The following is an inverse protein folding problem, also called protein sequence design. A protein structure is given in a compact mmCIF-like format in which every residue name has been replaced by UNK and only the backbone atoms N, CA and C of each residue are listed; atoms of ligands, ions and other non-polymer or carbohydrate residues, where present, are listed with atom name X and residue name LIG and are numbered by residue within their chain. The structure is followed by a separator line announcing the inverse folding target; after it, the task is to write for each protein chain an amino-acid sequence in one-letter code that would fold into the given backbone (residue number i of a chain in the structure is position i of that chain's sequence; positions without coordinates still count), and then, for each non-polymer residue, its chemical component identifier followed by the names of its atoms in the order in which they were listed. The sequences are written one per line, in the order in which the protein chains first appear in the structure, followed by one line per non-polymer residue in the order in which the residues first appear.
data_IF_202187976745
#
_entry.id   IF_202187976745
#
_cell.length_a   1.000
_cell.length_b   1.000
_cell.length_c   1.000
_cell.angle_alpha   90.00
_cell.angle_beta   90.00
_cell.angle_gamma   90.00
#
_symmetry.space_group_name_H-M   'P 1'
#
loop_
_entity.id
_entity.type
_entity.pdbx_description
1 polymer ?
#
# COMPACT_ATOMS: atom_id res chain seq x y z
N UNK A 1 -34.99 32.90 27.14
CA UNK A 1 -33.85 32.25 27.70
C UNK A 1 -33.20 31.19 26.73
N UNK A 2 -31.86 30.45 26.47
CA UNK A 2 -31.34 30.04 25.43
C UNK A 2 -31.75 30.48 23.95
N UNK A 3 -31.86 29.01 23.29
CA UNK A 3 -31.73 29.29 21.97
C UNK A 3 -32.63 30.36 21.62
N UNK A 4 -33.92 30.19 22.27
CA UNK A 4 -34.89 31.70 21.62
C UNK A 4 -34.63 32.79 21.97
N UNK A 5 -34.12 33.33 22.67
CA UNK A 5 -33.39 34.34 23.20
C UNK A 5 -32.38 34.83 22.28
N UNK A 6 -31.63 33.69 21.76
CA UNK A 6 -30.77 34.48 20.69
C UNK A 6 -30.97 34.44 19.43
N UNK A 7 -32.34 34.05 19.08
CA UNK A 7 -32.80 33.33 17.58
C UNK A 7 -33.58 35.07 17.54
N UNK A 8 -34.28 35.49 19.27
CA UNK A 8 -34.77 37.22 18.82
C UNK A 8 -33.91 37.90 18.72
N UNK A 9 -32.37 38.02 19.19
CA UNK A 9 -31.36 39.06 19.31
C UNK A 9 -30.31 38.74 17.83
N UNK A 10 -30.90 37.48 17.48
CA UNK A 10 -30.22 37.50 15.69
C UNK A 10 -31.23 38.37 14.62
N UNK A 11 -32.53 38.18 15.16
CA UNK A 11 -33.63 38.70 13.97
C UNK A 11 -33.10 40.07 14.31
N UNK A 12 -33.43 41.10 14.93
CA UNK A 12 -33.23 41.87 15.41
C UNK A 12 -31.82 42.52 14.67
N UNK A 13 -31.24 41.57 14.35
CA UNK A 13 -29.34 42.33 13.74
C UNK A 13 -29.69 42.82 12.22
N UNK A 14 -28.78 43.85 12.05
CA UNK A 14 -29.17 44.94 10.87
C UNK A 14 -27.81 44.10 10.37
N UNK A 15 -27.53 43.41 9.04
CA UNK A 15 -25.96 43.04 8.82
C UNK A 15 -25.40 44.37 8.29
N UNK A 16 -26.04 45.49 7.33
CA UNK A 16 -25.57 46.15 6.59
C UNK A 16 -25.06 47.50 7.39
N UNK A 17 -25.89 47.91 8.55
CA UNK A 17 -25.84 48.97 9.41
C UNK A 17 -24.25 48.25 10.21
N UNK A 18 -24.23 47.41 10.54
CA UNK A 18 -23.19 45.97 11.63
C UNK A 18 -22.33 46.64 10.78
N UNK A 19 -21.89 45.97 9.76
CA UNK A 19 -20.95 45.90 8.55
C UNK A 19 -20.03 47.30 8.05
N UNK A 20 -20.96 48.79 8.62
CA UNK A 20 -20.55 49.75 8.35
C UNK A 20 -20.01 50.26 9.28
N UNK A 21 -20.43 50.31 10.90
CA UNK A 21 -19.97 50.35 12.19
C UNK A 21 -18.52 49.92 12.39
N UNK A 22 -18.22 48.57 11.94
CA UNK A 22 -17.46 47.12 12.09
C UNK A 22 -16.35 48.13 11.03
N UNK A 23 -16.61 48.35 10.14
CA UNK A 23 -15.51 49.10 9.05
C UNK A 23 -14.77 50.37 9.77
N UNK A 24 -16.07 51.30 10.08
CA UNK A 24 -14.70 52.57 10.52
C UNK A 24 -14.68 52.53 12.14
N UNK A 25 -14.80 51.15 12.78
CA UNK A 25 -14.52 51.07 13.99
C UNK A 25 -12.69 50.21 13.66
N UNK A 26 -12.56 50.16 12.33
CA UNK A 26 -11.57 48.99 11.79
C UNK A 26 -10.80 50.12 11.67
N UNK A 27 -10.73 51.48 11.00
CA UNK A 27 -10.25 52.49 10.66
C UNK A 27 -9.49 53.08 11.61
N UNK A 28 -10.58 53.63 12.71
CA UNK A 28 -9.93 54.04 13.82
C UNK A 28 -8.73 53.96 14.74
N UNK A 29 -8.74 52.08 14.54
CA UNK A 29 -8.43 51.69 16.04
C UNK A 29 -6.88 51.12 15.72
N UNK A 30 -5.57 51.05 16.45
CA UNK A 30 -4.36 51.07 16.21
C UNK A 30 -3.91 49.11 15.53
N UNK A 31 -2.84 48.98 15.00
CA UNK A 31 -2.71 47.56 15.04
C UNK A 31 -2.68 46.65 16.35
N UNK A 32 -3.35 45.58 16.47
CA UNK A 32 -3.32 44.93 17.89
C UNK A 32 -4.25 44.13 18.08
N UNK A 33 -4.63 43.06 19.59
CA UNK A 33 -5.77 42.00 19.54
C UNK A 33 -7.45 42.65 19.15
N UNK A 34 -7.40 43.80 19.56
CA UNK A 34 -8.51 44.62 19.36
C UNK A 34 -9.25 44.55 17.86
N UNK A 35 -8.31 45.27 17.23
CA UNK A 35 -8.31 44.96 15.92
C UNK A 35 -8.86 43.56 14.82
N UNK A 36 -7.61 42.53 15.50
CA UNK A 36 -8.12 41.39 15.29
C UNK A 36 -9.40 40.44 15.57
N UNK A 37 -9.88 41.00 16.38
CA UNK A 37 -11.00 40.59 16.88
C UNK A 37 -12.40 41.21 15.94
N UNK A 38 -12.22 42.41 16.06
CA UNK A 38 -12.88 43.37 14.84
C UNK A 38 -13.19 42.99 13.47
N UNK A 39 -12.24 42.24 12.49
CA UNK A 39 -11.64 42.06 12.04
C UNK A 39 -12.19 40.70 11.89
N UNK A 40 -12.37 39.60 12.77
CA UNK A 40 -12.81 38.11 12.73
C UNK A 40 -14.26 37.93 12.76
N UNK A 41 -14.64 39.66 13.13
CA UNK A 41 -16.52 39.86 13.69
C UNK A 41 -16.53 40.36 11.97
N UNK A 42 -16.16 40.91 11.54
CA UNK A 42 -16.67 41.56 10.51
C UNK A 42 -16.71 40.36 8.90
N UNK A 43 -15.60 39.79 8.92
CA UNK A 43 -15.37 38.45 8.43
C UNK A 43 -16.64 37.98 7.89
N UNK A 44 -17.39 37.12 9.51
CA UNK A 44 -18.31 36.54 9.73
C UNK A 44 -19.64 37.31 9.49
N UNK A 45 -19.29 38.77 9.37
CA UNK A 45 -20.89 39.75 9.20
C UNK A 45 -20.50 39.70 7.38
N UNK A 46 -19.57 40.05 6.89
CA UNK A 46 -19.57 39.68 5.45
C UNK A 46 -19.97 38.98 4.98
N UNK A 47 -19.71 37.63 5.44
CA UNK A 47 -19.96 36.00 4.59
C UNK A 47 -21.48 36.09 4.59
N UNK A 48 -22.11 36.51 5.71
CA UNK A 48 -23.51 36.17 5.82
C UNK A 48 -23.77 37.43 4.57
N UNK A 49 -23.95 38.58 4.89
CA UNK A 49 -24.18 39.54 4.09
C UNK A 49 -23.84 39.57 2.48
N UNK A 50 -22.87 38.90 2.15
CA UNK A 50 -22.77 38.05 0.53
C UNK A 50 -23.32 37.20 0.21
N UNK A 51 -23.67 36.11 1.10
CA UNK A 51 -23.93 34.83 0.97
C UNK A 51 -25.72 34.95 1.15
N UNK A 52 -26.53 36.15 1.01
CA UNK A 52 -28.04 36.40 1.46
C UNK A 52 -28.31 35.36 2.58
N UNK A 53 -27.76 34.86 3.39
CA UNK A 53 -27.87 33.87 4.49
C UNK A 53 -28.78 34.83 5.81
N UNK A 54 -29.68 34.15 6.10
CA UNK A 54 -30.46 34.95 7.51
C UNK A 54 -29.52 34.68 9.05
N UNK A 55 -29.35 35.47 10.27
CA UNK A 55 -27.87 35.42 11.22
C UNK A 55 -29.14 33.99 11.82
N UNK A 56 -30.59 34.39 12.33
CA UNK A 56 -31.24 33.54 12.54
C UNK A 56 -31.62 32.14 12.20
N UNK A 57 -30.98 32.02 10.73
CA UNK A 57 -30.91 30.23 10.81
C UNK A 57 -29.98 29.19 11.01
N UNK A 58 -28.95 30.33 11.98
CA UNK A 58 -28.04 29.26 12.81
C UNK A 58 -28.74 28.64 13.98
N UNK A 59 -29.96 29.24 14.11
CA UNK A 59 -31.15 28.59 15.36
C UNK A 59 -31.58 27.89 14.72
N UNK A 60 -32.15 26.18 15.07
CA UNK A 60 -32.60 25.40 14.12
C UNK A 60 -34.48 25.41 15.04
N UNK A 61 -34.74 25.33 14.07
CA UNK A 61 -36.74 25.40 14.84
C UNK A 61 -36.81 24.28 14.70
N UNK A 62 -36.53 23.26 13.61
CA UNK A 62 -36.98 21.78 13.15
C UNK A 62 -35.75 21.21 13.18
N UNK A 63 -35.77 19.87 14.07
CA UNK A 63 -34.84 19.08 14.15
C UNK A 63 -35.32 17.58 12.40
N UNK A 64 -34.48 17.70 11.65
CA UNK A 64 -34.74 16.96 11.02
C UNK A 64 -34.51 15.15 11.22
N UNK A 65 -35.21 14.04 10.45
CA UNK A 65 -35.36 12.85 10.96
C UNK A 65 -35.02 12.02 9.51
N UNK A 66 -33.57 11.38 9.66
CA UNK A 66 -32.87 10.96 9.10
C UNK A 66 -34.01 9.47 8.55
N UNK A 67 -33.81 9.34 7.07
CA UNK A 67 -34.78 8.04 6.67
C UNK A 67 -34.50 6.44 7.44
N UNK A 68 -35.16 5.46 7.64
CA UNK A 68 -35.44 4.39 8.55
C UNK A 68 -34.45 3.75 8.04
N UNK A 69 -34.03 3.24 6.82
CA UNK A 69 -32.38 2.67 5.97
C UNK A 69 -31.65 2.94 6.78
N UNK A 70 -31.35 4.11 7.19
CA UNK A 70 -29.98 4.22 7.91
C UNK A 70 -29.67 3.91 9.49
N UNK A 71 -31.15 4.27 10.18
CA UNK A 71 -31.52 3.87 11.40
C UNK A 71 -32.35 2.77 11.43
N UNK A 72 -31.71 1.71 11.26
CA UNK A 72 -32.50 0.52 11.33
C UNK A 72 -32.32 -0.25 12.48
N UNK A 73 -33.87 -0.68 12.44
CA UNK A 73 -34.71 -1.83 13.52
C UNK A 73 -35.29 -3.34 12.75
N UNK A 74 -34.14 -4.09 13.05
CA UNK A 74 -34.00 -5.34 12.88
C UNK A 74 -34.76 -6.54 14.22
N UNK A 75 -35.26 -7.20 13.07
CA UNK A 75 -35.94 -8.21 14.49
C UNK A 75 -35.39 -9.65 14.42
N UNK A 76 -34.55 -9.85 15.25
CA UNK A 76 -33.79 -10.74 15.87
C UNK A 76 -34.20 -12.01 15.85
N UNK A 77 -33.44 -13.51 16.04
CA UNK A 77 -34.68 -14.61 16.28
C UNK A 77 -34.73 -14.69 17.80
N UNK A 78 -36.17 -14.97 18.09
CA UNK A 78 -36.58 -14.72 19.56
C UNK A 78 -37.52 -13.80 19.97
N UNK A 79 -38.10 -12.78 18.99
CA UNK A 79 -38.77 -11.85 18.61
C UNK A 79 -38.14 -10.79 19.33
N UNK A 80 -36.68 -10.78 19.56
CA UNK A 80 -35.69 -9.04 20.43
C UNK A 80 -35.57 -8.49 18.95
N UNK A 81 -35.59 -6.97 19.06
CA UNK A 81 -35.44 -6.23 18.09
C UNK A 81 -33.89 -5.69 18.55
N UNK A 82 -33.36 -5.38 17.49
CA UNK A 82 -31.81 -4.57 17.66
C UNK A 82 -32.49 -3.50 16.81
N UNK A 83 -31.92 -2.41 17.45
CA UNK A 83 -32.14 -0.72 17.38
C UNK A 83 -30.97 -0.12 17.11
N UNK A 84 -31.33 0.72 16.09
CA UNK A 84 -29.94 1.63 15.71
C UNK A 84 -29.93 2.22 17.31
N UNK A 85 -28.94 3.02 17.68
CA UNK A 85 -28.82 4.05 19.00
C UNK A 85 -29.66 5.54 18.80
N UNK A 86 -29.77 6.26 17.63
CA UNK A 86 -30.34 7.25 17.14
C UNK A 86 -31.66 6.65 16.99
N UNK A 87 -32.55 6.24 16.89
CA UNK A 87 -33.82 5.93 17.02
C UNK A 87 -34.19 5.98 18.80
N UNK A 88 -32.66 5.26 19.57
CA UNK A 88 -33.35 6.52 21.18
C UNK A 88 -33.22 7.60 21.58
N UNK A 89 -32.07 8.02 20.72
CA UNK A 89 -32.04 9.56 20.87
C UNK A 89 -32.96 10.38 20.14
N UNK A 90 -33.28 9.89 19.25
CA UNK A 90 -34.86 10.78 18.65
C UNK A 90 -36.17 10.24 19.32
N UNK A 91 -36.54 9.25 20.02
CA UNK A 91 -37.35 9.00 21.06
C UNK A 91 -37.35 9.87 22.26
N UNK A 92 -35.93 10.04 22.63
CA UNK A 92 -36.09 11.16 23.90
C UNK A 92 -36.23 12.90 23.23
N UNK A 93 -36.25 13.13 21.91
CA UNK A 93 -36.26 14.22 21.81
C UNK A 93 -37.97 14.95 21.72
N UNK A 94 -38.34 13.25 20.96
CA UNK A 94 -40.12 13.14 20.79
C UNK A 94 -40.40 13.27 22.41
N UNK A 95 -40.21 12.69 23.16
CA UNK A 95 -40.75 12.63 24.12
C UNK A 95 -41.14 13.69 24.98
N UNK A 96 -39.47 14.67 25.07
CA UNK A 96 -39.15 15.75 25.47
C UNK A 96 -39.98 16.90 25.29
N UNK A 97 -40.08 17.04 23.99
CA UNK A 97 -40.86 17.69 23.05
C UNK A 97 -42.09 17.95 23.38
N UNK A 98 -42.87 16.51 22.83
CA UNK A 98 -44.25 16.29 23.72
C UNK A 98 -45.25 16.25 25.29
N UNK A 99 -44.07 16.40 25.80
CA UNK A 99 -43.91 17.00 27.24
C UNK A 99 -43.80 18.31 27.52
N UNK A 100 -43.16 19.01 26.75
CA UNK A 100 -43.17 20.54 26.77
C UNK A 100 -44.38 20.93 26.04
N UNK A 101 -44.87 20.53 25.42
CA UNK A 101 -45.86 20.65 24.59
C UNK A 101 -47.17 20.65 25.90
N UNK A 102 -47.05 19.68 26.38
CA UNK A 102 -48.23 19.57 27.41
C UNK A 102 -48.12 20.59 28.49
N UNK A 103 -47.33 20.77 29.00
CA UNK A 103 -46.68 21.48 30.38
C UNK A 103 -47.39 22.99 29.87
N UNK A 104 -47.15 23.51 28.46
CA UNK A 104 -47.20 25.11 27.97
C UNK A 104 -49.20 24.89 27.94
N UNK A 105 -49.50 23.52 27.42
CA UNK A 105 -50.65 23.78 27.04
C UNK A 105 -51.75 23.57 28.82
N UNK A 106 -51.01 23.60 29.84
CA UNK A 106 -51.72 22.77 31.26
C UNK A 106 -51.30 24.36 31.71
N UNK A 107 -50.63 25.54 31.53
CA UNK A 107 -50.36 26.19 31.77
C UNK A 107 -49.33 26.36 33.13
N UNK A 108 -48.67 25.51 33.14
CA UNK A 108 -47.23 25.33 34.37
C UNK A 108 -46.63 26.36 34.61
N UNK A 109 -46.19 26.43 35.99
CA UNK A 109 -45.15 27.57 36.36
C UNK A 109 -43.98 27.85 35.29
N UNK A 110 -43.83 28.79 35.03
CA UNK A 110 -42.64 29.31 34.37
C UNK A 110 -41.26 28.18 34.48
N UNK A 111 -40.48 28.33 36.12
CA UNK A 111 -39.28 27.48 36.32
C UNK A 111 -39.79 25.80 35.88
N UNK A 112 -40.89 25.20 35.85
CA UNK A 112 -40.73 24.15 35.10
C UNK A 112 -41.05 23.77 33.72
N UNK A 113 -41.41 25.05 33.06
CA UNK A 113 -41.48 25.23 31.31
C UNK A 113 -39.88 25.38 30.99
N UNK A 114 -39.11 26.63 31.73
CA UNK A 114 -37.86 26.42 31.31
C UNK A 114 -37.10 25.54 31.60
N UNK A 115 -37.42 24.38 32.88
CA UNK A 115 -36.34 23.31 32.79
C UNK A 115 -36.60 22.19 31.97
N UNK A 116 -37.93 22.10 31.77
CA UNK A 116 -38.01 21.17 30.67
C UNK A 116 -37.33 21.46 29.02
N UNK A 117 -37.70 22.91 28.79
CA UNK A 117 -36.66 23.70 27.66
C UNK A 117 -35.53 22.87 27.70
N UNK A 118 -34.74 23.63 28.95
CA UNK A 118 -33.57 22.99 29.01
C UNK A 118 -33.22 21.74 28.70
N UNK A 119 -34.23 20.56 28.81
CA UNK A 119 -34.04 19.30 28.92
C UNK A 119 -34.34 18.27 27.46
N UNK A 120 -34.87 19.84 26.76
CA UNK A 120 -35.09 19.45 25.64
C UNK A 120 -33.85 19.81 24.17
N UNK A 121 -33.19 21.00 25.03
CA UNK A 121 -31.95 21.08 24.65
C UNK A 121 -30.95 19.92 24.58
N UNK A 122 -30.59 19.30 25.75
CA UNK A 122 -29.44 18.25 26.15
C UNK A 122 -29.95 17.81 25.46
N UNK A 123 -31.49 17.22 24.81
CA UNK A 123 -31.88 15.82 24.18
C UNK A 123 -31.49 16.09 22.81
N UNK A 124 -31.59 17.17 22.31
CA UNK A 124 -31.18 17.56 20.73
C UNK A 124 -29.86 17.58 20.68
N UNK A 125 -28.68 18.74 21.76
CA UNK A 125 -27.54 18.22 21.72
C UNK A 125 -26.85 16.45 21.92
N UNK A 126 -27.20 16.17 22.90
CA UNK A 126 -27.04 14.58 23.03
C UNK A 126 -27.38 13.43 21.15
N UNK A 127 -28.13 14.03 20.54
CA UNK A 127 -28.70 13.69 19.24
C UNK A 127 -27.65 14.08 18.27
N UNK A 128 -27.36 15.31 18.38
CA UNK A 128 -26.09 15.85 16.89
C UNK A 128 -24.96 15.35 17.88
N UNK A 129 -24.18 15.40 19.10
CA UNK A 129 -23.41 15.23 19.01
C UNK A 129 -23.00 15.33 20.63
N UNK A 130 -23.18 13.30 21.15
CA UNK A 130 -23.86 12.67 22.84
C UNK A 130 -22.21 12.93 23.28
N UNK A 131 -22.24 13.78 24.30
CA UNK A 131 -21.03 13.70 25.26
C UNK A 131 -19.90 15.41 24.70
N UNK A 132 -20.55 16.04 24.22
CA UNK A 132 -19.39 17.16 24.19
C UNK A 132 -20.36 18.46 24.80
N UNK A 133 -21.10 18.37 25.86
CA UNK A 133 -21.85 19.13 26.54
C UNK A 133 -22.05 18.73 27.90
N UNK A 134 -21.04 17.86 28.66
CA UNK A 134 -21.84 17.34 29.85
C UNK A 134 -21.32 15.96 30.04
N UNK A 135 -22.25 14.95 30.94
CA UNK A 135 -21.98 13.76 30.53
C UNK A 135 -22.16 12.68 29.31
N UNK A 136 -22.59 11.91 28.87
CA UNK A 136 -22.79 11.60 27.85
C UNK A 136 -23.94 10.59 28.10
N UNK A 137 -25.16 10.62 27.28
CA UNK A 137 -25.98 10.12 27.32
C UNK A 137 -25.98 8.09 27.09
N UNK A 138 -25.97 7.34 28.08
CA UNK A 138 -25.93 6.22 28.11
C UNK A 138 -27.19 5.32 27.66
N UNK A 139 -26.59 4.40 27.07
CA UNK A 139 -27.77 2.83 27.20
C UNK A 139 -27.74 1.54 27.86
N UNK A 140 -27.74 0.80 27.70
CA UNK A 140 -28.06 -0.47 28.59
C UNK A 140 -26.00 -0.71 28.99
N UNK A 141 -25.57 -0.98 30.17
CA UNK A 141 -24.68 -1.10 30.43
C UNK A 141 -23.27 -0.10 30.49
N UNK A 142 -24.02 1.01 30.72
CA UNK A 142 -23.36 2.54 31.06
C UNK A 142 -22.41 3.01 29.12
N UNK A 143 -22.89 2.46 28.30
CA UNK A 143 -22.48 2.52 26.57
C UNK A 143 -22.83 3.62 26.59
N UNK A 144 -21.88 4.81 25.91
CA UNK A 144 -22.60 5.67 25.43
C UNK A 144 -23.52 5.30 23.78
N UNK A 145 -24.37 6.34 23.76
CA UNK A 145 -25.21 5.44 22.73
C UNK A 145 -24.16 6.72 21.74
N UNK A 146 -24.41 6.36 19.88
CA UNK A 146 -23.95 7.02 18.94
C UNK A 146 -24.60 7.66 19.01
N UNK A 147 -23.96 9.20 18.39
CA UNK A 147 -24.56 10.31 18.01
C UNK A 147 -24.72 10.07 16.39
N UNK A 148 -25.58 11.28 15.65
CA UNK A 148 -25.14 11.63 14.46
C UNK A 148 -23.75 12.03 14.01
N UNK A 149 -22.95 12.64 15.23
CA UNK A 149 -22.08 13.53 14.75
C UNK A 149 -20.77 12.05 14.51
N UNK A 150 -20.92 11.13 15.43
CA UNK A 150 -19.97 10.15 15.49
C UNK A 150 -20.43 8.83 14.47
N UNK A 151 -21.53 8.80 13.92
CA UNK A 151 -21.40 8.31 12.63
C UNK A 151 -20.69 8.59 11.47
N UNK A 152 -20.47 10.12 11.41
CA UNK A 152 -19.39 10.64 10.76
C UNK A 152 -17.77 10.72 11.00
N UNK A 153 -17.89 10.72 12.48
CA UNK A 153 -16.13 11.01 13.01
C UNK A 153 -15.57 9.76 12.95
N UNK A 154 -14.49 9.47 13.26
CA UNK A 154 -12.93 8.89 13.70
C UNK A 154 -13.25 7.59 12.47
N UNK A 155 -12.63 6.54 12.94
CA UNK A 155 -12.33 5.37 12.21
C UNK A 155 -13.40 4.83 11.87
N UNK A 156 -14.75 4.44 12.40
CA UNK A 156 -15.91 4.12 12.32
C UNK A 156 -16.60 4.73 11.71
N UNK A 157 -16.30 5.87 11.57
CA UNK A 157 -17.47 7.18 10.92
C UNK A 157 -17.57 6.52 9.52
N UNK A 158 -18.76 7.41 8.61
CA UNK A 158 -19.03 7.05 7.48
C UNK A 158 -17.68 7.55 6.34
N UNK A 159 -16.86 8.80 6.96
CA UNK A 159 -16.30 9.41 6.10
C UNK A 159 -15.07 8.12 5.49
N UNK A 160 -14.58 7.80 6.67
CA UNK A 160 -13.33 6.49 6.91
C UNK A 160 -13.43 5.18 6.55
N UNK A 161 -14.62 4.49 6.70
CA UNK A 161 -15.02 3.72 6.73
C UNK A 161 -15.81 3.22 5.54
N UNK A 162 -16.26 3.99 4.68
CA UNK A 162 -17.13 4.14 3.87
C UNK A 162 -16.64 4.72 2.18
N UNK A 163 -16.37 5.77 2.83
CA UNK A 163 -15.96 6.86 1.12
C UNK A 163 -14.79 7.01 1.51
N UNK A 164 -13.75 7.31 1.70
CA UNK A 164 -12.56 7.39 1.74
C UNK A 164 -11.78 5.62 1.83
N UNK A 165 -12.77 4.69 2.19
CA UNK A 165 -12.13 3.55 1.63
C UNK A 165 -13.54 2.50 1.50
N UNK A 166 -13.70 1.25 0.38
CA UNK A 166 -14.95 0.33 1.08
C UNK A 166 -14.15 -1.13 0.63
N UNK A 167 -14.99 -1.83 1.40
CA UNK A 167 -14.62 -3.40 0.52
C UNK A 167 -14.66 -3.53 -0.63
N UNK A 168 -13.92 -3.77 -1.54
CA UNK A 168 -13.92 -4.56 -2.71
C UNK A 168 -14.07 -5.94 -2.99
N UNK A 169 -14.57 -6.49 -3.66
CA UNK A 169 -14.96 -8.06 -4.05
C UNK A 169 -13.19 -7.99 -5.48
N UNK A 170 -13.33 -9.17 -5.92
CA UNK A 170 -11.44 -10.01 -6.10
C UNK A 170 -10.64 -9.24 -5.36
N UNK A 171 -10.48 -9.44 -4.31
CA UNK A 171 -9.56 -9.32 -3.49
C UNK A 171 -9.21 -10.23 -2.61
N UNK A 172 -8.09 -10.30 -1.48
CA UNK A 172 -8.43 -11.63 -0.60
C UNK A 172 -7.16 -10.81 0.56
N UNK A 173 -6.38 -12.26 1.15
CA UNK A 173 -5.53 -11.63 2.06
C UNK A 173 -4.65 -12.94 2.57
N UNK A 174 -3.53 -13.13 2.38
CA UNK A 174 -2.94 -13.98 3.17
C UNK A 174 -1.17 -13.49 3.93
N UNK A 175 -0.73 -14.69 4.63
CA UNK A 175 -0.12 -14.32 5.19
C UNK A 175 1.17 -14.18 4.02
N UNK A 176 2.48 -13.64 4.14
CA UNK A 176 3.84 -13.94 2.78
C UNK A 176 4.96 -14.96 3.58
N UNK A 177 5.29 -15.53 2.63
CA UNK A 177 6.80 -16.14 2.84
C UNK A 177 7.70 -15.62 1.92
N UNK A 178 8.98 -16.04 1.98
CA UNK A 178 9.68 -15.98 1.02
C UNK A 178 9.78 -17.10 -0.55
N UNK A 179 9.98 -15.81 -1.62
CA UNK A 179 9.69 -17.19 -2.79
C UNK A 179 11.20 -16.70 -3.31
N UNK A 180 12.48 -17.21 -2.96
CA UNK A 180 13.50 -17.08 -3.57
C UNK A 180 13.92 -18.02 -5.31
N UNK A 181 12.80 -18.56 -5.32
CA UNK A 181 13.41 -19.02 -6.86
C UNK A 181 11.97 -17.99 -7.75
N UNK A 182 11.50 -17.15 -7.98
CA UNK A 182 10.80 -16.27 -7.98
C UNK A 182 11.35 -15.26 -8.68
N UNK A 183 11.06 -15.01 -10.25
CA UNK A 183 11.50 -13.51 -10.75
C UNK A 183 11.14 -12.68 -10.18
N UNK A 184 11.59 -11.30 -10.45
CA UNK A 184 11.27 -9.67 -9.84
C UNK A 184 9.80 -9.84 -10.49
N UNK A 185 9.31 -10.24 -11.14
CA UNK A 185 8.14 -9.56 -11.86
C UNK A 185 6.95 -10.85 -11.60
N UNK A 186 7.26 -11.88 -10.58
CA UNK A 186 6.56 -12.73 -10.26
C UNK A 186 6.09 -12.90 -8.62
N UNK A 187 4.95 -13.67 -8.71
CA UNK A 187 4.67 -13.63 -7.25
C UNK A 187 4.08 -14.80 -6.94
N UNK A 188 4.12 -15.61 -5.70
CA UNK A 188 3.42 -17.20 -5.65
C UNK A 188 2.38 -16.95 -5.12
N UNK A 189 0.95 -17.47 -5.80
CA UNK A 189 -0.32 -17.27 -5.60
C UNK A 189 -0.96 -19.10 -5.06
N UNK A 190 -1.35 -19.00 -3.98
CA UNK A 190 -1.79 -20.18 -3.19
C UNK A 190 -3.04 -20.49 -4.48
N UNK A 191 -3.24 -21.64 -4.74
CA UNK A 191 -3.73 -22.67 -5.61
C UNK A 191 -5.49 -22.02 -5.42
N UNK A 192 -6.07 -22.80 -4.54
CA UNK A 192 -7.31 -22.16 -3.46
C UNK A 192 -7.64 -20.89 -3.64
N UNK A 193 -6.77 -19.81 -3.46
CA UNK A 193 -7.33 -18.18 -3.71
C UNK A 193 -7.23 -18.18 -4.77
N UNK A 194 -6.14 -18.58 -5.33
CA UNK A 194 -6.15 -18.15 -7.20
C UNK A 194 -7.69 -18.47 -7.98
N UNK A 195 -7.89 -20.14 -7.27
CA UNK A 195 -9.43 -20.02 -7.75
C UNK A 195 -10.48 -19.38 -7.51
N UNK A 196 -10.76 -18.74 -6.36
CA UNK A 196 -11.79 -17.72 -6.13
C UNK A 196 -11.50 -16.50 -6.39
N UNK A 197 -10.72 -16.26 -7.01
CA UNK A 197 -10.31 -14.94 -7.04
C UNK A 197 -10.07 -15.07 -9.05
N UNK A 198 -10.15 -15.75 -9.55
CA UNK A 198 -10.38 -15.71 -11.20
C UNK A 198 -11.65 -16.99 -11.47
N UNK A 199 -12.11 -17.15 -10.81
CA UNK A 199 -13.47 -17.57 -10.48
C UNK A 199 -14.39 -18.05 -11.93
N UNK A 200 -14.91 -16.27 -12.48
CA UNK A 200 -15.47 -16.19 -13.10
C UNK A 200 -14.62 -16.26 -14.49
N UNK A 201 -13.56 -16.28 -14.66
CA UNK A 201 -13.03 -15.84 -15.72
C UNK A 201 -12.84 -17.66 -15.94
N UNK A 202 -12.42 -18.60 -15.04
CA UNK A 202 -12.17 -19.90 -14.73
C UNK A 202 -13.77 -20.36 -15.64
N UNK A 203 -15.08 -20.36 -14.73
CA UNK A 203 -16.22 -20.42 -15.33
C UNK A 203 -16.35 -19.98 -16.66
N UNK A 204 -16.14 -19.09 -17.23
CA UNK A 204 -15.88 -18.34 -18.60
C UNK A 204 -15.33 -19.47 -19.50
N UNK A 205 -14.24 -19.61 -19.10
CA UNK A 205 -13.36 -20.40 -19.98
C UNK A 205 -13.96 -22.58 -19.79
N UNK A 206 -13.97 -22.81 -18.65
CA UNK A 206 -14.60 -24.03 -19.09
C UNK A 206 -16.17 -24.11 -19.74
N UNK A 207 -16.59 -23.08 -19.85
CA UNK A 207 -17.83 -22.93 -20.92
C UNK A 207 -17.71 -22.69 -22.60
N UNK A 208 -16.55 -21.75 -22.77
CA UNK A 208 -16.12 -21.37 -23.89
C UNK A 208 -15.17 -22.79 -24.65
N UNK A 209 -15.07 -23.62 -23.33
CA UNK A 209 -14.15 -24.99 -24.13
C UNK A 209 -14.95 -26.23 -24.41
N UNK A 210 -16.70 -26.03 -23.86
CA UNK A 210 -17.89 -26.87 -24.33
C UNK A 210 -17.34 -27.94 -23.25
N UNK A 211 -16.84 -27.34 -21.96
CA UNK A 211 -16.59 -28.63 -20.86
C UNK A 211 -17.37 -28.83 -19.31
N UNK A 212 -17.91 -27.65 -19.59
CA UNK A 212 -19.79 -26.93 -18.94
C UNK A 212 -20.91 -26.87 -19.88
N UNK A 213 -21.93 -27.31 -19.89
CA UNK A 213 -22.98 -27.00 -20.88
C UNK A 213 -23.53 -25.62 -20.19
N UNK A 214 -23.25 -25.23 -19.44
CA UNK A 214 -23.90 -23.57 -18.60
C UNK A 214 -23.25 -22.91 -17.61
N UNK A 215 -23.15 -21.85 -17.69
CA UNK A 215 -22.60 -21.98 -16.10
C UNK A 215 -23.23 -21.95 -14.88
N UNK A 216 -24.13 -22.26 -14.28
CA UNK A 216 -24.44 -22.91 -13.36
C UNK A 216 -23.85 -24.30 -12.93
N UNK A 217 -23.44 -25.16 -14.23
CA UNK A 217 -22.72 -26.35 -14.18
C UNK A 217 -20.85 -25.73 -13.86
N UNK A 218 -20.91 -24.97 -14.64
CA UNK A 218 -19.61 -24.78 -14.58
C UNK A 218 -19.18 -24.22 -12.86
N UNK A 219 -19.86 -23.59 -12.24
CA UNK A 219 -19.78 -22.89 -11.07
C UNK A 219 -20.34 -24.43 -9.88
N UNK A 220 -20.54 -25.35 -10.30
CA UNK A 220 -20.74 -26.16 -9.77
C UNK A 220 -19.36 -27.06 -9.73
N UNK A 221 -18.63 -27.22 -10.99
CA UNK A 221 -17.73 -27.84 -11.12
C UNK A 221 -16.23 -27.31 -10.35
N UNK A 222 -16.51 -25.85 -10.54
CA UNK A 222 -14.88 -24.86 -9.85
C UNK A 222 -15.46 -25.50 -8.34
N UNK A 223 -16.87 -25.11 -7.74
CA UNK A 223 -17.01 -25.24 -6.56
C UNK A 223 -16.56 -26.33 -5.61
N UNK A 224 -16.50 -27.91 -6.35
CA UNK A 224 -15.95 -28.93 -5.62
C UNK A 224 -14.40 -29.45 -6.04
N UNK A 225 -14.04 -28.39 -7.07
CA UNK A 225 -12.68 -28.09 -7.16
C UNK A 225 -11.96 -29.55 -7.48
N UNK A 226 -12.78 -30.47 -8.05
CA UNK A 226 -12.15 -32.12 -8.04
C UNK A 226 -11.45 -32.71 -9.17
N UNK A 227 -11.99 -31.69 -10.32
CA UNK A 227 -11.15 -32.11 -11.82
C UNK A 227 -10.40 -31.32 -12.02
N UNK A 228 -9.25 -31.71 -12.90
CA UNK A 228 -8.41 -31.73 -13.26
C UNK A 228 -8.25 -30.67 -14.43
N UNK A 229 -9.27 -30.81 -15.46
CA UNK A 229 -9.72 -29.56 -16.09
C UNK A 229 -10.10 -28.41 -15.88
N UNK A 230 -10.55 -27.91 -14.74
CA UNK A 230 -10.80 -26.56 -13.72
C UNK A 230 -9.05 -26.37 -13.31
N UNK A 231 -8.27 -27.32 -12.85
CA UNK A 231 -7.04 -26.33 -12.72
C UNK A 231 -5.84 -25.90 -13.82
N UNK A 232 -6.46 -26.65 -15.07
CA UNK A 232 -5.34 -26.59 -16.63
C UNK A 232 -6.15 -25.09 -16.97
N UNK A 233 -7.54 -25.08 -16.65
CA UNK A 233 -8.23 -23.98 -17.36
C UNK A 233 -7.41 -22.76 -16.45
N UNK A 234 -7.57 -22.90 -15.28
CA UNK A 234 -7.21 -21.96 -13.96
C UNK A 234 -5.54 -21.69 -14.45
N UNK A 235 -4.72 -22.09 -14.52
CA UNK A 235 -3.33 -22.09 -15.24
C UNK A 235 -3.66 -21.42 -16.59
N UNK A 236 -4.09 -21.78 -17.70
CA UNK A 236 -4.24 -20.76 -18.67
C UNK A 236 -4.88 -19.33 -18.57
N UNK A 237 -5.63 -18.96 -17.56
CA UNK A 237 -6.27 -17.93 -17.63
C UNK A 237 -5.42 -16.92 -16.59
N UNK A 238 -4.33 -17.57 -15.73
CA UNK A 238 -3.77 -16.57 -14.70
C UNK A 238 -2.15 -16.55 -15.83
N UNK A 239 -2.14 -16.86 -16.61
CA UNK A 239 -1.18 -16.55 -17.69
C UNK A 239 -1.37 -15.22 -18.45
N UNK A 240 -0.47 -14.39 -17.98
CA UNK A 240 -0.62 -13.07 -18.90
C UNK A 240 -1.64 -12.19 -17.74
N UNK A 241 -2.26 -12.50 -16.62
CA UNK A 241 -3.21 -11.66 -16.04
C UNK A 241 -2.53 -10.99 -14.57
N UNK A 242 -2.11 -10.10 -14.63
CA UNK A 242 -1.35 -9.47 -13.53
C UNK A 242 -2.07 -9.23 -12.37
N UNK A 243 -1.72 -9.52 -11.04
CA UNK A 243 -2.33 -9.36 -9.75
C UNK A 243 -1.68 -7.94 -8.83
N UNK A 244 -2.67 -7.21 -8.17
CA UNK A 244 -1.99 -5.91 -7.16
C UNK A 244 -1.58 -6.82 -5.74
N UNK A 245 -0.13 -6.79 -5.42
CA UNK A 245 -0.12 -6.73 -4.23
C UNK A 245 0.11 -5.52 -3.18
N UNK A 246 -0.77 -5.94 -2.19
CA UNK A 246 -0.46 -4.16 -0.90
C UNK A 246 0.00 -4.91 0.07
N UNK A 247 0.86 -4.24 1.27
CA UNK A 247 1.07 -3.81 2.04
C UNK A 247 0.15 -2.92 2.91
N UNK A 248 -0.47 -3.04 3.56
CA UNK A 248 -0.42 -1.78 4.98
C UNK A 248 0.57 -2.00 6.01
N UNK A 249 0.62 -0.32 6.20
CA UNK A 249 0.28 0.31 5.89
C UNK A 249 1.08 0.85 4.88
N UNK A 250 0.10 1.21 3.79
CA UNK A 250 0.46 2.00 2.48
C UNK A 250 1.34 3.63 2.27
N UNK A 251 2.82 3.35 3.05
CA UNK A 251 3.35 4.95 2.50
C UNK A 251 3.50 5.11 1.94
N UNK A 252 3.65 4.69 0.44
CA UNK A 252 4.20 5.17 -0.68
C UNK A 252 3.56 4.71 -1.71
N UNK A 253 3.75 5.05 -3.14
CA UNK A 253 3.21 4.72 -4.30
C UNK A 253 3.34 2.92 -4.35
N UNK A 254 4.96 2.45 -4.15
CA UNK A 254 5.74 1.18 -4.22
C UNK A 254 4.71 0.42 -3.48
N UNK A 255 4.12 0.59 -2.29
CA UNK A 255 3.15 -0.09 -1.70
C UNK A 255 2.39 -0.82 -2.34
N UNK A 256 2.01 -0.36 -3.11
CA UNK A 256 1.26 -1.73 -4.24
C UNK A 256 1.82 -1.60 -5.44
N UNK A 257 2.38 -2.93 -6.10
CA UNK A 257 3.12 -3.65 -7.11
C UNK A 257 2.13 -4.61 -7.73
N UNK A 258 2.34 -4.69 -9.24
CA UNK A 258 1.68 -5.34 -9.82
C UNK A 258 2.65 -6.88 -10.29
N UNK A 259 2.15 -7.99 -9.97
CA UNK A 259 2.89 -8.96 -10.08
C UNK A 259 2.65 -9.77 -11.20
N UNK A 260 3.00 -11.09 -12.05
CA UNK A 260 2.13 -12.64 -12.60
C UNK A 260 2.39 -13.15 -11.40
N UNK A 261 1.36 -13.56 -11.18
CA UNK A 261 1.07 -15.14 -10.36
C UNK A 261 1.39 -16.25 -10.98
N UNK A 262 2.18 -17.52 -10.07
CA UNK A 262 2.31 -18.27 -10.57
C UNK A 262 1.60 -19.43 -9.09
N UNK A 263 1.07 -20.49 -9.27
CA UNK A 263 0.23 -21.21 -8.99
C UNK A 263 1.45 -21.78 -7.91
N UNK A 264 1.15 -21.51 -6.73
CA UNK A 264 1.86 -22.44 -5.11
C UNK A 264 1.03 -23.24 -4.47
N UNK A 265 1.48 -24.58 -4.24
CA UNK A 265 1.10 -25.00 -3.12
C UNK A 265 0.93 -24.48 -1.79
N UNK A 266 0.70 -24.64 -0.80
CA UNK A 266 -0.08 -23.99 0.39
C UNK A 266 -1.08 -22.73 0.56
N UNK A 267 -1.03 -22.27 1.63
CA UNK A 267 -2.00 -21.37 1.66
C UNK A 267 -1.31 -19.48 1.86
N UNK A 268 0.21 -19.40 1.69
CA UNK A 268 0.79 -18.64 2.11
C UNK A 268 1.47 -18.01 0.83
N UNK A 269 1.10 -16.46 0.39
CA UNK A 269 1.45 -15.61 -0.81
C UNK A 269 3.48 -15.86 -0.58
N UNK A 270 3.98 -16.38 -1.82
CA UNK A 270 5.44 -16.38 -1.59
C UNK A 270 5.95 -15.08 -2.73
N UNK A 271 6.70 -14.03 -2.01
CA UNK A 271 6.94 -12.62 -2.33
C UNK A 271 8.58 -12.81 -2.83
N UNK A 272 9.43 -12.42 -3.67
CA UNK A 272 10.31 -12.19 -4.09
C UNK A 272 11.27 -11.52 -3.06
N UNK A 273 12.30 -12.11 -2.76
CA UNK A 273 12.86 -10.94 -1.36
C UNK A 273 13.64 -9.80 -1.61
N UNK A 274 13.42 -9.74 -2.67
CA UNK A 274 13.95 -7.67 -3.49
C UNK A 274 13.13 -7.12 -3.50
N UNK A 275 11.86 -7.28 -3.72
CA UNK A 275 11.12 -6.60 -2.80
C UNK A 275 10.09 -5.92 -2.03
N UNK A 276 10.75 -6.63 -0.64
CA UNK A 276 10.72 -6.84 0.69
C UNK A 276 10.76 -5.37 1.07
N UNK A 277 11.96 -4.76 0.54
CA UNK A 277 12.19 -3.33 1.16
C UNK A 277 11.39 -2.49 0.48
N UNK A 278 10.97 -2.59 -0.43
CA UNK A 278 9.87 -1.21 -1.06
C UNK A 278 8.62 -1.61 -0.35
N UNK A 279 8.08 -2.58 -0.11
CA UNK A 279 6.62 -2.86 0.62
C UNK A 279 7.23 -2.82 2.61
N UNK A 280 8.34 -2.68 2.71
CA UNK A 280 8.64 -2.59 3.91
C UNK A 280 7.99 -3.86 4.76
N UNK A 281 8.14 -5.40 4.14
CA UNK A 281 7.92 -6.44 4.83
C UNK A 281 8.48 -7.37 5.25
N UNK A 282 8.43 -8.02 6.33
CA UNK A 282 9.32 -9.34 6.64
C UNK A 282 8.62 -10.14 6.83
N UNK A 283 9.08 -11.52 6.72
CA UNK A 283 8.43 -12.70 7.00
C UNK A 283 8.23 -13.69 8.32
N UNK A 284 7.90 -12.53 9.67
CA UNK A 284 7.65 -12.92 11.30
C UNK A 284 6.22 -13.00 11.51
N UNK A 285 5.10 -13.17 10.04
CA UNK A 285 3.88 -13.00 10.02
C UNK A 285 3.25 -12.11 9.55
N UNK A 286 3.68 -11.48 8.73
CA UNK A 286 3.17 -10.00 7.67
C UNK A 286 2.04 -10.85 6.52
N UNK A 287 1.12 -10.10 6.45
CA UNK A 287 0.37 -10.25 5.44
C UNK A 287 0.18 -9.11 4.46
N UNK A 288 -0.44 -9.82 3.49
CA UNK A 288 -0.36 -8.74 2.34
C UNK A 288 -1.96 -9.19 1.76
N UNK A 289 -2.37 -8.12 0.94
CA UNK A 289 -3.78 -7.96 0.08
C UNK A 289 -3.49 -8.34 -1.06
N UNK A 290 -4.09 -8.80 -1.83
CA UNK A 290 -4.28 -9.10 -3.08
C UNK A 290 -5.40 -8.72 -3.96
N UNK A 291 -5.37 -8.19 -5.02
CA UNK A 291 -6.57 -7.81 -5.78
C UNK A 291 -6.19 -8.10 -7.38
N UNK A 292 -7.23 -8.14 -8.09
CA UNK A 292 -7.20 -8.55 -9.41
C UNK A 292 -7.96 -7.96 -9.75
N UNK A 293 -7.09 -7.16 -11.32
CA UNK A 293 -7.92 -5.94 -12.31
C UNK A 293 -8.52 -6.87 -13.14
N UNK A 294 -10.11 -6.10 -13.06
CA UNK A 294 -11.00 -6.90 -14.15
C UNK A 294 -10.97 -6.27 -15.68
N UNK A 295 -10.87 -4.92 -16.07
CA UNK A 295 -11.06 -4.63 -17.14
C UNK A 295 -9.33 -5.02 -18.11
N UNK A 296 -9.49 -4.64 -19.46
CA UNK A 296 -8.32 -4.97 -20.04
C UNK A 296 -7.33 -3.48 -19.90
N UNK A 297 -8.00 -2.34 -19.45
CA UNK A 297 -7.12 -0.94 -19.26
C UNK A 297 -6.41 -1.19 -17.64
N UNK A 298 -7.31 -1.48 -16.62
CA UNK A 298 -7.06 -1.72 -15.75
C UNK A 298 -5.64 -2.79 -15.54
N UNK A 299 -5.80 -3.97 -16.39
CA UNK A 299 -4.71 -5.28 -16.34
C UNK A 299 -3.69 -4.84 -17.42
N UNK A 300 -4.19 -3.27 -18.37
CA UNK A 300 -2.59 -2.81 -19.19
C UNK A 300 -2.31 -1.68 -18.19
N UNK A 301 -2.73 -1.12 -17.41
CA UNK A 301 -2.07 -0.08 -16.31
C UNK A 301 -1.48 -1.17 -15.14
N UNK A 302 -1.49 -1.74 -14.60
CA UNK A 302 -0.98 -3.05 -13.94
C UNK A 302 0.61 -3.30 -14.04
N UNK A 303 0.33 -3.44 -15.86
CA UNK A 303 1.43 -4.05 -16.28
C UNK A 303 2.98 -3.27 -16.66
N UNK A 304 2.10 -1.84 -17.64
CA UNK A 304 2.95 -0.74 -17.62
C UNK A 304 3.70 0.07 -16.68
N UNK A 305 2.84 0.28 -15.99
CA UNK A 305 3.25 1.00 -14.84
C UNK A 305 3.69 0.67 -13.15
N UNK A 306 2.85 -0.54 -13.16
CA UNK A 306 3.28 -0.86 -11.67
C UNK A 306 3.23 -2.11 -11.40
N UNK A 307 4.06 -2.84 -12.60
CA UNK A 307 4.76 -3.99 -12.56
C UNK A 307 6.07 -3.56 -11.92
N UNK A 308 6.13 -4.96 -10.83
CA UNK A 308 7.72 -4.63 -10.28
C UNK A 308 9.07 -4.68 -10.52
N UNK A 309 9.30 -4.83 -11.64
CA UNK A 309 10.57 -5.06 -12.66
C UNK A 309 10.61 -3.88 -13.17
N UNK A 310 9.54 -3.20 -13.53
CA UNK A 310 9.49 -1.58 -13.70
C UNK A 310 9.34 -0.39 -12.81
N UNK A 311 9.60 -0.55 -11.41
CA UNK A 311 9.56 0.15 -10.13
C UNK A 311 10.72 -0.16 -9.42
N UNK A 312 11.76 0.59 -9.85
CA UNK A 312 13.18 -0.46 -9.27
C UNK A 312 13.77 1.03 -8.64
N UNK A 313 13.43 2.29 -8.86
CA UNK A 313 13.84 3.80 -8.07
C UNK A 313 12.69 3.73 -7.15
N UNK A 314 13.49 4.02 -5.98
CA UNK A 314 12.65 5.17 -5.22
C UNK A 314 12.06 6.51 -5.78
N UNK A 315 10.72 7.37 -5.31
CA UNK A 315 10.34 8.44 -5.75
C UNK A 315 10.84 9.18 -5.31
N UNK A 316 11.59 9.53 -4.12
CA UNK A 316 12.00 10.33 -3.09
C UNK A 316 13.44 11.08 -3.78
N UNK A 317 14.13 10.23 -4.36
CA UNK A 317 15.62 10.72 -4.27
C UNK A 317 16.20 9.69 -5.46
N UNK A 318 15.41 9.19 -6.62
CA UNK A 318 15.71 8.37 -7.54
C UNK A 318 16.73 7.12 -7.26
N UNK A 319 17.02 6.99 -6.34
CA UNK A 319 18.46 6.02 -5.84
C UNK A 319 17.61 4.12 -6.23
N UNK A 320 18.15 3.13 -6.23
CA UNK A 320 17.46 2.21 -6.45
C UNK A 320 16.76 1.80 -5.04
N UNK A 321 15.78 1.10 -5.30
CA UNK A 321 15.07 0.67 -3.98
C UNK A 321 15.24 -0.84 -3.76
N UNK A 322 15.06 -1.83 -5.05
CA UNK A 322 15.70 -3.11 -4.96
C UNK A 322 17.23 -3.29 -4.80
N UNK A 323 17.83 -3.42 -4.14
CA UNK A 323 19.23 -3.58 -3.31
C UNK A 323 19.24 -5.01 -2.85
N UNK A 324 20.39 -5.89 -3.19
CA UNK A 324 20.37 -7.06 -2.17
C UNK A 324 20.44 -6.88 -1.19
N UNK A 325 20.30 -7.69 -0.38
CA UNK A 325 20.29 -7.61 0.94
C UNK A 325 21.12 -8.89 1.77
N UNK A 326 21.62 -8.95 3.38
CA UNK A 326 21.52 -10.27 4.12
C UNK A 326 22.49 -11.21 3.44
N UNK A 327 21.98 -12.38 3.21
CA UNK A 327 22.53 -13.58 3.02
C UNK A 327 23.07 -13.12 0.99
N UNK A 328 22.65 -12.38 0.23
CA UNK A 328 22.78 -11.76 -1.04
C UNK A 328 24.06 -11.05 -0.76
N UNK A 329 24.33 -10.36 -0.21
CA UNK A 329 25.71 -9.63 0.24
C UNK A 329 26.36 -10.51 0.44
N UNK A 330 26.44 -11.46 0.86
CA UNK A 330 27.13 -12.22 2.02
C UNK A 330 28.02 -12.75 0.72
N UNK A 331 27.27 -13.95 0.05
CA UNK A 331 27.29 -14.33 -1.05
C UNK A 331 28.30 -13.70 -2.07
N UNK A 332 27.96 -11.95 -2.38
CA UNK A 332 28.88 -11.44 -3.30
C UNK A 332 30.07 -10.97 -2.72
N UNK A 333 29.50 -10.58 -1.48
CA UNK A 333 31.05 -10.34 -0.74
C UNK A 333 32.21 -11.71 -1.04
N UNK A 334 31.93 -12.83 -0.23
CA UNK A 334 32.56 -14.21 -0.88
C UNK A 334 33.33 -14.51 -2.35
N UNK A 335 32.08 -14.39 -3.21
CA UNK A 335 33.02 -14.28 -4.88
C UNK A 335 34.20 -13.03 -5.17
N UNK A 336 33.69 -12.22 -4.60
CA UNK A 336 34.77 -11.21 -4.36
C UNK A 336 36.18 -10.67 -3.99
N UNK A 337 36.13 -11.86 -2.65
CA UNK A 337 36.73 -11.88 -2.02
C UNK A 337 38.36 -12.62 -2.39
N UNK A 338 39.73 -11.52 -2.06
CA UNK A 338 40.99 -12.25 -2.51
C UNK A 338 41.75 -12.98 -1.69
N UNK A 339 42.74 -14.32 -1.72
CA UNK A 339 43.22 -15.24 -1.28
C UNK A 339 44.27 -15.97 -2.08
N UNK A 340 45.22 -15.28 -1.50
CA UNK A 340 46.94 -15.36 -2.53
C UNK A 340 47.07 -17.04 -1.91
N UNK A 341 46.82 -17.42 -0.32
CA UNK A 341 46.96 -18.91 -0.05
C UNK A 341 46.34 -19.55 -0.48
N UNK A 342 45.40 -19.68 -1.36
CA UNK A 342 44.43 -20.76 -1.78
C UNK A 342 45.25 -21.33 -3.02
N UNK A 343 44.77 -22.77 -2.94
CA UNK A 343 45.39 -23.53 -4.78
C UNK A 343 45.40 -22.80 -5.95
N UNK A 344 46.32 -23.23 -6.44
CA UNK A 344 46.39 -22.46 -8.09
C UNK A 344 46.49 -20.69 -7.65
N UNK A 345 47.01 -20.31 -7.07
CA UNK A 345 47.56 -19.19 -7.32
C UNK A 345 48.62 -18.45 -8.27
N UNK A 346 48.39 -17.80 -9.44
CA UNK A 346 49.63 -17.18 -10.01
C UNK A 346 49.46 -18.58 -11.45
N UNK A 347 48.63 -18.82 -11.81
CA UNK A 347 48.28 -19.70 -12.85
C UNK A 347 47.64 -19.01 -13.66
N UNK A 348 47.81 -19.33 -15.00
CA UNK A 348 47.37 -18.59 -16.14
C UNK A 348 46.26 -19.51 -17.17
N UNK A 349 45.57 -18.55 -17.52
CA UNK A 349 44.35 -19.32 -18.17
C UNK A 349 43.87 -18.82 -19.70
N UNK A 350 43.81 -19.60 -20.74
CA UNK A 350 43.00 -18.89 -21.99
C UNK A 350 42.26 -18.35 -22.37
N UNK A 351 41.35 -18.65 -21.22
CA UNK A 351 39.71 -18.24 -21.25
C UNK A 351 39.14 -18.58 -20.12
N UNK A 352 37.68 -17.49 -19.62
CA UNK A 352 36.94 -17.49 -18.38
C UNK A 352 36.81 -19.25 -18.37
N UNK A 353 36.07 -19.79 -19.57
CA UNK A 353 35.59 -20.83 -19.44
C UNK A 353 36.31 -22.15 -18.78
N UNK A 354 37.73 -21.96 -19.31
CA UNK A 354 39.21 -22.82 -18.95
C UNK A 354 39.57 -22.88 -17.43
N UNK A 355 39.20 -21.31 -16.91
CA UNK A 355 39.28 -20.47 -15.24
C UNK A 355 38.22 -21.58 -14.67
N UNK A 356 36.71 -21.60 -14.98
CA UNK A 356 35.90 -22.24 -14.41
C UNK A 356 36.14 -23.59 -14.21
N UNK A 357 36.67 -24.41 -14.91
CA UNK A 357 36.70 -25.65 -15.25
C UNK A 357 37.57 -25.92 -14.63
N UNK A 358 38.38 -25.58 -14.85
CA UNK A 358 39.90 -25.58 -13.47
C UNK A 358 39.37 -25.79 -11.80
N UNK A 359 38.23 -24.71 -11.79
CA UNK A 359 37.52 -24.41 -10.74
C UNK A 359 36.91 -25.78 -9.85
N UNK A 360 36.30 -26.38 -10.97
CA UNK A 360 34.96 -27.33 -11.30
C UNK A 360 35.82 -28.59 -10.60
N UNK A 361 37.21 -28.72 -11.10
CA UNK A 361 37.83 -30.06 -11.06
C UNK A 361 39.21 -29.91 -10.03
N UNK A 362 38.65 -29.04 -8.77
CA UNK A 362 39.36 -28.43 -7.77
C UNK A 362 41.05 -27.92 -8.07
N UNK A 363 41.43 -27.71 -9.37
CA UNK A 363 43.21 -27.26 -9.34
C UNK A 363 42.85 -26.21 -9.27
N UNK A 364 42.04 -24.87 -9.03
CA UNK A 364 41.85 -23.58 -8.54
C UNK A 364 40.99 -23.50 -7.63
N UNK A 365 41.46 -22.40 -6.77
CA UNK A 365 40.04 -21.90 -5.53
C UNK A 365 39.47 -21.12 -6.20
N UNK A 366 38.33 -20.54 -5.04
CA UNK A 366 37.46 -19.53 -5.77
C UNK A 366 37.78 -18.23 -5.50
N UNK A 367 39.01 -18.01 -4.72
CA UNK A 367 39.32 -16.72 -4.22
C UNK A 367 41.12 -16.64 -4.92
N UNK A 368 41.49 -17.13 -5.42
CA UNK A 368 43.10 -17.69 -5.56
C UNK A 368 42.93 -16.87 -6.63
N UNK A 369 44.40 -15.84 -6.88
CA UNK A 369 44.33 -14.62 -7.82
C UNK A 369 44.96 -15.37 -8.81
N UNK A 370 44.50 -15.50 -10.08
CA UNK A 370 45.08 -15.97 -11.75
C UNK A 370 44.95 -14.82 -12.60
N UNK A 371 45.52 -15.18 -13.35
CA UNK A 371 45.91 -14.80 -15.14
C UNK A 371 44.73 -15.21 -15.89
N UNK A 372 44.37 -14.59 -16.41
CA UNK A 372 43.51 -15.31 -17.88
C UNK A 372 43.46 -14.47 -18.85
N UNK A 373 43.83 -14.73 -20.09
CA UNK A 373 43.65 -14.22 -21.30
C UNK A 373 42.45 -14.06 -21.84
N UNK A 374 42.09 -12.63 -21.78
CA UNK A 374 40.84 -12.21 -23.05
C UNK A 374 41.08 -11.55 -24.08
N UNK A 375 40.18 -12.11 -25.15
CA UNK A 375 40.49 -11.24 -26.18
C UNK A 375 39.18 -10.79 -27.30
N UNK A 376 39.04 -9.56 -27.29
CA UNK A 376 38.13 -8.84 -27.89
C UNK A 376 38.43 -8.34 -29.37
N UNK A 377 37.84 -8.23 -30.19
CA UNK A 377 37.62 -7.57 -31.12
C UNK A 377 37.34 -5.92 -31.25
N UNK A 378 39.08 -5.45 -31.65
CA UNK A 378 38.55 -4.22 -31.92
C UNK A 378 39.49 -3.17 -33.57
N UNK A 379 38.06 -2.46 -33.97
CA UNK A 379 38.17 -1.91 -35.09
C UNK A 379 38.55 -3.50 -36.14
N UNK A 380 37.85 -4.78 -35.71
CA UNK A 380 38.42 -5.79 -37.06
C UNK A 380 39.46 -6.72 -36.96
N UNK A 381 40.23 -6.39 -35.54
CA UNK A 381 41.69 -6.73 -35.57
C UNK A 381 41.50 -7.64 -33.97
N UNK A 382 41.46 -8.84 -33.55
CA UNK A 382 41.69 -9.56 -32.69
C UNK A 382 42.43 -9.33 -31.76
N UNK A 383 42.79 -8.46 -30.78
CA UNK A 383 43.34 -7.96 -29.45
C UNK A 383 43.41 -8.93 -28.83
N UNK A 384 44.32 -9.60 -27.64
CA UNK A 384 44.50 -10.29 -26.89
C UNK A 384 45.23 -9.90 -25.69
N UNK A 385 44.97 -10.12 -24.22
CA UNK A 385 45.79 -9.49 -23.12
C UNK A 385 45.78 -10.13 -21.78
N UNK A 386 46.30 -10.32 -21.17
CA UNK A 386 45.92 -11.05 -19.73
C UNK A 386 45.27 -9.97 -19.08
N UNK A 387 44.75 -10.39 -17.84
CA UNK A 387 44.10 -9.68 -17.18
C UNK A 387 44.37 -10.51 -15.81
N UNK A 388 44.32 -9.93 -14.98
CA UNK A 388 44.26 -10.39 -13.36
C UNK A 388 42.92 -10.86 -12.81
N UNK A 389 43.06 -11.63 -12.48
CA UNK A 389 41.08 -11.65 -11.94
C UNK A 389 41.17 -12.82 -10.82
N UNK A 390 39.94 -13.06 -9.97
CA UNK A 390 39.79 -14.83 -9.77
C UNK A 390 38.77 -15.49 -10.29
N UNK A 391 38.51 -16.48 -10.15
CA UNK A 391 37.13 -17.30 -10.56
C UNK A 391 36.09 -16.70 -10.07
N UNK A 392 35.92 -16.30 -8.65
CA UNK A 392 34.74 -15.35 -7.92
C UNK A 392 34.50 -14.59 -8.57
N UNK A 393 35.28 -13.46 -9.10
CA UNK A 393 35.05 -12.45 -9.83
C UNK A 393 34.82 -12.64 -11.17
N UNK A 394 34.96 -13.39 -11.68
CA UNK A 394 34.94 -13.74 -13.15
C UNK A 394 33.25 -14.39 -13.02
N UNK A 395 32.66 -15.24 -11.93
CA UNK A 395 31.47 -15.45 -11.69
C UNK A 395 30.92 -14.38 -11.93
N UNK A 396 31.06 -13.66 -10.75
CA UNK A 396 30.07 -12.67 -10.14
C UNK A 396 30.08 -11.66 -11.06
N UNK A 397 30.92 -11.48 -12.37
CA UNK A 397 30.40 -10.48 -13.71
C UNK A 397 29.90 -11.27 -14.76
N UNK A 398 29.80 -12.80 -15.01
CA UNK A 398 28.67 -13.27 -15.81
C UNK A 398 27.59 -12.85 -16.36
N UNK A 399 26.57 -12.21 -14.93
CA UNK A 399 25.36 -11.71 -15.00
C UNK A 399 25.55 -10.24 -15.45
N UNK A 400 27.11 -9.28 -15.12
CA UNK A 400 27.10 -8.17 -14.99
C UNK A 400 27.31 -7.56 -16.29
N UNK A 401 26.22 -6.32 -17.28
CA UNK A 401 27.04 -5.80 -18.33
C UNK A 401 28.67 -5.18 -18.19
N UNK A 402 29.19 -5.43 -19.34
CA UNK A 402 30.11 -5.00 -19.38
C UNK A 402 30.50 -3.88 -19.68
N UNK A 403 29.49 -2.94 -19.61
CA UNK A 403 29.77 -1.49 -20.71
C UNK A 403 29.13 -0.73 -18.80
N UNK A 404 29.54 -0.60 -18.12
CA UNK A 404 28.59 0.33 -17.09
C UNK A 404 29.80 1.37 -16.43
N UNK A 405 30.70 1.74 -17.14
CA UNK A 405 31.58 2.82 -16.68
C UNK A 405 32.70 2.67 -15.72
N UNK A 406 32.61 1.70 -14.75
CA UNK A 406 33.66 1.49 -13.95
C UNK A 406 35.00 1.14 -14.03
N UNK A 407 35.34 0.90 -15.06
CA UNK A 407 36.43 0.59 -16.01
C UNK A 407 36.14 1.28 -17.59
N UNK A 408 37.44 2.08 -17.65
CA UNK A 408 38.18 3.81 -18.83
C UNK A 408 38.11 2.63 -19.29
N UNK A 409 37.40 2.33 -20.40
CA UNK A 409 37.41 1.90 -21.90
C UNK A 409 38.23 2.04 -22.75
N UNK A 410 38.56 3.75 -22.73
CA UNK A 410 39.17 4.27 -23.57
C UNK A 410 40.33 4.28 -23.88
N UNK A 411 41.05 3.63 -22.09
CA UNK A 411 42.38 3.54 -21.73
C UNK A 411 42.56 1.93 -22.69
N UNK A 412 43.66 1.91 -23.58
CA UNK A 412 44.24 0.84 -24.00
C UNK A 412 44.83 -0.65 -22.76
N UNK A 413 44.41 -0.11 -22.03
CA UNK A 413 45.17 -1.07 -20.74
C UNK A 413 44.28 -1.16 -20.18
N UNK A 414 42.98 -1.05 -19.85
CA UNK A 414 42.16 -0.89 -19.07
C UNK A 414 40.81 -1.84 -19.46
N UNK A 415 40.84 -1.42 -21.03
CA UNK A 415 39.46 -2.04 -21.48
C UNK A 415 39.27 -3.68 -21.65
N UNK A 416 40.13 -4.32 -21.32
CA UNK A 416 39.91 -5.49 -21.01
C UNK A 416 39.39 -5.93 -19.58
N UNK A 417 39.81 -5.04 -18.68
CA UNK A 417 39.56 -5.47 -17.26
C UNK A 417 37.82 -6.17 -16.98
N UNK A 418 37.94 -6.71 -16.12
CA UNK A 418 36.36 -6.54 -15.60
C UNK A 418 35.70 -5.61 -15.02
N UNK A 419 34.62 -5.40 -15.11
CA UNK A 419 33.82 -4.24 -14.59
C UNK A 419 33.67 -3.98 -13.10
N UNK A 420 33.29 -5.22 -12.51
CA UNK A 420 33.74 -5.65 -11.43
C UNK A 420 35.29 -6.05 -10.33
N UNK A 421 36.23 -5.81 -10.31
CA UNK A 421 37.89 -5.97 -10.10
C UNK A 421 37.90 -5.33 -8.64
N UNK A 422 36.81 -4.98 -7.69
CA UNK A 422 36.90 -4.88 -6.41
C UNK A 422 36.14 -5.48 -5.53
N UNK A 423 36.22 -5.39 -3.87
CA UNK A 423 35.40 -6.44 -3.61
C UNK A 423 34.18 -5.43 -3.13
N UNK A 424 33.09 -6.73 -3.28
CA UNK A 424 31.92 -5.82 -3.34
C UNK A 424 30.89 -6.15 -1.92
N UNK A 425 30.75 -4.79 -1.14
CA UNK A 425 30.07 -4.61 -0.29
C UNK A 425 28.70 -3.83 -0.50
N UNK A 426 27.75 -3.82 0.12
CA UNK A 426 26.53 -3.07 0.19
C UNK A 426 26.31 -1.99 -0.58
N UNK A 427 27.19 -0.79 -0.41
CA UNK A 427 27.34 0.55 -0.89
C UNK A 427 27.99 0.07 -2.75
N UNK A 428 28.47 -0.81 -2.91
CA UNK A 428 29.29 -1.20 -3.92
C UNK A 428 28.20 -2.17 -4.75
N UNK A 429 27.63 -3.01 -4.41
CA UNK A 429 25.84 -3.09 -4.98
C UNK A 429 25.23 -2.46 -5.62
N UNK A 430 25.07 -1.27 -4.35
CA UNK A 430 24.18 -0.28 -4.37
C UNK A 430 24.67 0.72 -5.77
N UNK A 431 25.70 1.02 -5.94
CA UNK A 431 26.18 1.55 -7.33
C UNK A 431 26.28 1.09 -8.59
N UNK A 432 26.38 -0.53 -8.47
CA UNK A 432 26.53 -1.37 -9.62
C UNK A 432 25.15 -1.35 -10.08
N UNK A 433 23.86 -1.69 -9.01
CA UNK A 433 22.71 -1.37 -9.83
C UNK A 433 22.21 -0.36 -9.91
N UNK A 434 22.36 0.74 -9.65
CA UNK A 434 21.99 2.53 -10.40
C UNK A 434 22.60 2.29 -11.52
N UNK A 435 23.71 2.27 -12.06
CA UNK A 435 24.76 2.09 -12.82
C UNK A 435 24.01 1.08 -14.22
N UNK A 436 23.24 0.38 -13.87
CA UNK A 436 22.81 -0.79 -14.61
C UNK A 436 21.77 -0.14 -14.72
N UNK A 437 20.61 -0.04 -14.26
CA UNK A 437 19.54 1.29 -14.35
C UNK A 437 19.54 1.94 -16.15
N UNK A 438 20.85 3.13 -15.26
CA UNK A 438 20.83 4.04 -16.13
C UNK A 438 21.47 3.67 -17.73
N UNK A 439 22.56 2.43 -17.47
CA UNK A 439 23.00 1.87 -18.80
C UNK A 439 21.59 1.10 -19.76
N UNK A 440 21.14 0.27 -18.74
CA UNK A 440 20.79 -1.26 -19.93
C UNK A 440 19.26 -0.61 -19.75
N UNK A 441 18.41 0.19 -18.15
CA UNK A 441 16.80 0.22 -18.43
C UNK A 441 16.97 -0.79 -17.04
N UNK A 442 15.57 -0.30 -16.92
CA UNK A 442 14.72 -1.22 -15.73
C UNK A 442 13.98 -2.65 -16.12
N UNK A 443 14.16 -2.96 -17.15
CA UNK A 443 13.59 -4.61 -17.79
C UNK A 443 14.83 -5.54 -17.40
N UNK A 444 16.25 -4.84 -18.21
CA UNK A 444 17.22 -6.34 -18.21
C UNK A 444 18.00 -5.47 -16.92
N UNK A 445 17.98 -4.81 -16.17
CA UNK A 445 18.64 -4.65 -14.42
C UNK A 445 17.56 -5.73 -13.60
N UNK A 446 16.30 -5.97 -13.98
CA UNK A 446 15.66 -6.64 -13.41
C UNK A 446 16.17 -8.43 -13.38
N UNK A 447 16.70 -8.84 -14.45
CA UNK A 447 17.39 -10.18 -14.96
C UNK A 447 19.00 -10.15 -13.86
N UNK A 448 19.18 -9.17 -13.99
CA UNK A 448 20.48 -8.86 -13.83
C UNK A 448 20.76 -9.25 -12.17
N UNK A 449 19.37 -8.16 -11.42
CA UNK A 449 19.19 -8.56 -10.25
C UNK A 449 18.76 -9.95 -9.52
N UNK A 450 18.15 -10.70 -10.36
CA UNK A 450 17.84 -12.05 -10.35
C UNK A 450 18.92 -13.27 -10.38
N UNK A 451 19.63 -12.72 -11.13
CA UNK A 451 21.09 -14.02 -11.30
C UNK A 451 21.80 -13.45 -10.39
N UNK A 452 22.33 -11.81 -10.16
CA UNK A 452 22.97 -11.51 -8.32
C UNK A 452 22.18 -12.51 -7.31
N UNK A 453 20.69 -11.80 -7.42
CA UNK A 453 20.13 -13.06 -6.22
C UNK A 453 20.28 -14.35 -5.80
N UNK A 454 20.23 -15.36 -6.97
CA UNK A 454 20.73 -16.24 -7.05
C UNK A 454 22.15 -17.07 -6.97
N UNK A 455 23.06 -16.24 -7.46
CA UNK A 455 24.51 -16.42 -7.14
C UNK A 455 24.53 -15.95 -5.62
N UNK A 456 24.12 -14.94 -5.20
CA UNK A 456 24.06 -14.73 -3.66
C UNK A 456 23.76 -15.68 -3.16
N UNK A 457 22.83 -16.06 -2.89
CA UNK A 457 22.47 -17.68 -2.16
C UNK A 457 23.21 -18.55 -2.24
N UNK A 458 23.43 -19.02 -3.75
CA UNK A 458 24.42 -20.29 -3.62
C UNK A 458 25.78 -20.20 -2.89
N UNK A 459 26.45 -18.76 -3.68
CA UNK A 459 27.12 -18.69 -2.57
C UNK A 459 27.73 -18.12 -1.59
N UNK A 460 26.26 -17.92 -0.71
CA UNK A 460 26.38 -17.66 0.52
C UNK A 460 26.42 -18.96 1.30
N UNK A 461 25.56 -19.83 0.89
CA UNK A 461 25.32 -21.05 1.44
C UNK A 461 26.78 -22.31 1.44
N UNK A 462 27.71 -21.78 0.34
CA UNK A 462 28.96 -22.37 0.27
C UNK A 462 30.03 -22.19 0.87
N UNK A 463 29.50 -20.57 1.38
CA UNK A 463 30.65 -20.03 2.55
C UNK A 463 30.20 -19.96 3.56
N UNK A 464 28.94 -20.14 4.39
CA UNK A 464 29.15 -20.44 6.03
C UNK A 464 27.94 -22.00 5.71
N UNK A 465 28.13 -23.27 4.66
CA UNK A 465 27.68 -24.12 5.15
C UNK A 465 27.74 -25.17 6.33
N UNK A 466 26.88 -25.24 7.05
CA UNK A 466 26.98 -25.79 8.38
C UNK A 466 27.08 -27.05 8.27
N UNK A 467 25.96 -27.57 7.15
CA UNK A 467 25.89 -29.02 6.78
C UNK A 467 27.56 -29.39 6.71
N UNK A 468 28.91 -28.73 6.43
CA UNK A 468 30.15 -29.68 6.02
C UNK A 468 30.73 -29.16 7.84
N UNK A 469 29.87 -29.35 9.07
CA UNK A 469 30.36 -29.19 10.25
C UNK A 469 29.91 -29.87 11.14
#
# INVERSE_FOLDING_TARGET
MGAEAIKTLLEDLDLDQLSRELKDELETLPIGQKRARILKRLEVVEAFRLSGNKPSWMIMDVVPVIPPDIRPMVQLDGGRFATSDLNDLYRRVINRNNRLKKLIELGAPDIIVRNEKRMLQESVDALIDNGRHGRPVTGPNNRPLKSLSDMLKGKQGRFRQNLLGKRVDYSGRSVIVVGPDLKMYQCGLPKEMALELFKPFVMKRLVDQEIATNIKNARKMVDRASMKEVWDALEVVIKNHPVLLNRAPTLHRLGIQAFEPILVEGRAIRLHPLVCTAFNADFDGDQMAIHLPLSAEAQAEARFLMLAAGNLLKPSDGRPVTIPTQDMILGSYYLTMVRDDEPGAGKVFRNFDEAKMAYDTGVVGLHAPIKVRVSKEINGKTISRIIDATVGRIIFNDPIPQDLGFVDRTDSEKQFDLEVSFLVRKKELGKIIDKCIRSCGTVRTSEVLDRIKNQGFKYSTKSLSLIHI
#
